data_IF_326067611348
#
_entry.id   IF_326067611348
#
_cell.length_a   1.000
_cell.length_b   1.000
_cell.length_c   1.000
_cell.angle_alpha   90.00
_cell.angle_beta   90.00
_cell.angle_gamma   90.00
#
_symmetry.space_group_name_H-M   'P 1'
#
loop_
_entity.id
_entity.type
_entity.pdbx_description
1 polymer ?
#
# COMPACT_ATOMS: atom_id res chain seq x y z
N UNK A 1 30.84 -4.83 -9.78
CA UNK A 1 31.62 -6.28 -10.09
C UNK A 1 30.65 -6.99 -11.66
N UNK A 2 32.20 -7.42 -12.57
CA UNK A 2 31.52 -8.22 -13.54
C UNK A 2 30.77 -9.67 -13.36
N UNK A 3 29.27 -9.20 -13.88
CA UNK A 3 28.22 -10.47 -13.67
C UNK A 3 27.38 -10.09 -12.77
N UNK A 4 27.12 -8.66 -11.73
CA UNK A 4 26.92 -8.14 -10.55
C UNK A 4 24.99 -8.43 -11.58
N UNK A 5 24.54 -8.19 -12.36
CA UNK A 5 23.50 -7.64 -13.40
C UNK A 5 23.27 -9.09 -13.01
N UNK A 6 23.66 -10.00 -13.56
CA UNK A 6 23.01 -11.59 -13.98
C UNK A 6 22.71 -12.13 -12.85
N UNK A 7 23.67 -11.66 -11.59
CA UNK A 7 23.44 -12.19 -10.49
C UNK A 7 21.71 -11.64 -9.85
N UNK A 8 21.49 -10.43 -9.86
CA UNK A 8 20.30 -9.76 -9.31
C UNK A 8 19.26 -10.12 -10.57
N UNK A 9 19.84 -10.44 -11.82
CA UNK A 9 18.66 -10.94 -12.94
C UNK A 9 18.22 -9.54 -13.30
N UNK A 10 19.25 -8.41 -13.55
CA UNK A 10 18.79 -7.08 -13.82
C UNK A 10 19.22 -7.65 -15.50
N UNK A 11 18.23 -7.01 -16.62
CA UNK A 11 18.99 -7.34 -17.87
C UNK A 11 18.87 -5.73 -18.22
N UNK A 12 20.06 -6.00 -19.19
CA UNK A 12 20.92 -4.85 -19.85
C UNK A 12 19.79 -4.71 -21.16
N UNK A 13 19.74 -3.20 -20.98
CA UNK A 13 18.74 -3.14 -22.10
C UNK A 13 20.07 -2.39 -23.48
N UNK A 14 20.96 -2.33 -23.34
CA UNK A 14 21.84 -1.95 -24.33
C UNK A 14 23.23 -1.71 -23.88
N UNK A 15 24.27 -1.54 -24.76
CA UNK A 15 25.67 -1.84 -24.17
C UNK A 15 26.21 -3.43 -23.65
N UNK A 16 27.12 -3.44 -22.61
CA UNK A 16 27.83 -4.43 -22.15
C UNK A 16 27.85 -3.83 -20.53
N UNK A 17 28.05 -5.02 -19.85
CA UNK A 17 28.58 -5.05 -18.68
C UNK A 17 30.02 -5.05 -18.35
N UNK A 18 30.51 -4.61 -16.75
CA UNK A 18 31.43 -4.17 -16.66
C UNK A 18 32.14 -5.76 -16.42
N UNK A 19 33.49 -5.04 -17.21
CA UNK A 19 34.50 -6.42 -17.22
C UNK A 19 35.84 -6.09 -15.73
N UNK A 20 36.60 -7.23 -15.91
CA UNK A 20 38.03 -7.27 -14.78
C UNK A 20 38.80 -6.30 -15.47
N UNK A 21 38.85 -5.59 -16.65
CA UNK A 21 39.60 -5.04 -17.33
C UNK A 21 38.89 -3.44 -17.06
N UNK A 22 38.15 -3.33 -16.88
CA UNK A 22 38.00 -1.92 -15.89
C UNK A 22 38.12 -1.56 -15.19
N UNK A 23 39.48 -1.57 -14.81
CA UNK A 23 40.45 -1.28 -13.93
C UNK A 23 40.52 0.30 -13.20
N UNK A 24 41.25 0.61 -12.28
CA UNK A 24 41.63 2.35 -12.10
C UNK A 24 42.83 3.28 -13.24
N UNK A 25 43.18 2.25 -14.15
CA UNK A 25 44.04 2.93 -15.00
C UNK A 25 43.21 3.24 -16.15
N UNK A 26 41.82 2.54 -16.75
CA UNK A 26 41.45 2.77 -17.76
C UNK A 26 40.00 4.07 -17.34
N UNK A 27 39.54 4.29 -18.87
CA UNK A 27 38.93 5.76 -18.19
C UNK A 27 37.50 5.25 -17.19
N UNK A 28 37.10 5.79 -16.73
CA UNK A 28 35.62 5.51 -15.58
C UNK A 28 34.81 5.24 -16.49
N UNK A 29 34.23 4.27 -15.87
CA UNK A 29 33.02 3.90 -16.63
C UNK A 29 31.30 3.55 -15.78
N UNK A 30 30.48 3.68 -16.38
CA UNK A 30 29.28 3.29 -15.44
C UNK A 30 28.16 2.90 -16.54
N UNK A 31 26.86 2.74 -15.92
CA UNK A 31 26.26 2.06 -16.36
C UNK A 31 24.41 2.66 -15.98
N UNK A 32 23.91 3.02 -17.01
CA UNK A 32 22.83 3.82 -16.14
C UNK A 32 21.47 2.67 -15.97
N UNK A 33 20.80 3.89 -15.05
CA UNK A 33 19.30 3.19 -15.02
C UNK A 33 18.43 3.65 -16.52
N UNK A 34 17.56 2.53 -16.44
CA UNK A 34 16.72 2.95 -17.71
C UNK A 34 15.95 4.24 -17.49
N UNK A 35 15.13 4.78 -15.83
CA UNK A 35 14.76 5.97 -15.96
C UNK A 35 15.12 6.88 -15.89
N UNK A 36 16.76 7.11 -15.29
CA UNK A 36 17.65 7.82 -15.18
C UNK A 36 18.14 8.36 -16.65
N UNK A 37 18.36 7.21 -17.41
CA UNK A 37 18.62 7.51 -19.20
C UNK A 37 17.71 8.34 -19.89
N UNK A 38 16.28 7.55 -19.81
CA UNK A 38 15.55 8.92 -20.23
C UNK A 38 15.27 10.16 -20.04
N UNK A 39 15.60 10.30 -18.81
CA UNK A 39 15.12 11.33 -17.68
C UNK A 39 16.66 12.78 -18.45
N UNK A 40 17.30 11.95 -18.26
CA UNK A 40 18.92 12.62 -18.91
C UNK A 40 18.61 13.15 -20.41
N UNK A 41 18.47 11.88 -20.81
CA UNK A 41 19.23 11.73 -22.23
C UNK A 41 17.69 12.03 -23.31
N UNK A 42 16.32 12.18 -22.47
CA UNK A 42 14.65 12.34 -23.70
C UNK A 42 14.51 11.07 -24.97
N UNK A 43 15.18 10.08 -24.29
CA UNK A 43 15.08 9.23 -24.61
C UNK A 43 15.78 8.83 -26.78
N UNK A 44 17.02 9.68 -26.22
CA UNK A 44 17.95 9.10 -27.48
C UNK A 44 18.73 7.63 -27.71
N UNK A 45 18.66 7.15 -28.52
CA UNK A 45 19.02 5.93 -28.45
C UNK A 45 20.95 5.74 -28.60
N UNK A 46 21.67 6.83 -28.81
CA UNK A 46 23.19 6.19 -28.55
C UNK A 46 23.86 7.19 -27.43
N UNK A 47 23.21 6.77 -25.95
CA UNK A 47 23.39 7.21 -24.69
C UNK A 47 25.01 6.82 -24.67
N UNK A 48 25.57 5.29 -25.05
CA UNK A 48 26.65 4.70 -25.06
C UNK A 48 27.87 5.42 -25.80
N UNK A 49 28.93 5.78 -24.85
CA UNK A 49 30.33 6.61 -25.12
C UNK A 49 30.16 8.26 -24.32
N UNK A 50 28.83 8.29 -23.88
CA UNK A 50 28.30 10.09 -23.56
C UNK A 50 29.25 10.10 -22.34
N UNK A 51 29.61 11.33 -21.59
CA UNK A 51 30.03 11.21 -20.46
C UNK A 51 29.34 12.05 -19.43
N UNK A 52 28.93 11.53 -18.34
CA UNK A 52 28.10 12.17 -17.24
C UNK A 52 28.70 12.15 -15.98
N UNK A 53 28.16 13.37 -15.16
CA UNK A 53 28.08 13.90 -14.27
C UNK A 53 27.49 13.60 -12.97
N UNK A 54 28.03 12.42 -11.90
CA UNK A 54 26.89 12.10 -11.07
C UNK A 54 27.43 12.85 -9.44
N UNK A 55 26.49 13.76 -9.18
CA UNK A 55 26.62 14.32 -7.48
C UNK A 55 27.91 15.01 -7.32
N UNK A 56 28.18 15.18 -6.79
CA UNK A 56 28.90 16.03 -6.19
C UNK A 56 30.84 15.27 -5.45
N UNK A 57 31.03 14.05 -5.29
CA UNK A 57 31.82 13.33 -5.92
C UNK A 57 32.53 13.24 -6.60
N UNK A 58 34.10 13.48 -6.71
CA UNK A 58 35.34 13.62 -7.62
C UNK A 58 35.83 12.51 -8.26
N UNK A 59 35.21 11.37 -7.49
CA UNK A 59 35.38 10.27 -7.98
C UNK A 59 34.39 9.76 -9.01
N UNK A 60 33.23 10.04 -9.08
CA UNK A 60 31.19 10.18 -9.77
C UNK A 60 31.38 11.70 -11.08
N UNK A 61 32.56 11.93 -11.20
CA UNK A 61 32.88 12.83 -12.49
C UNK A 61 33.59 12.43 -13.22
N UNK A 62 32.84 13.07 -14.53
CA UNK A 62 33.45 12.55 -16.37
C UNK A 62 33.71 10.86 -16.43
N UNK A 63 32.14 10.15 -16.13
CA UNK A 63 31.66 8.59 -16.31
C UNK A 63 31.29 8.28 -17.39
N UNK A 64 32.41 7.36 -18.05
CA UNK A 64 31.92 7.21 -19.77
C UNK A 64 30.80 6.17 -19.06
N UNK A 65 29.52 6.55 -20.10
CA UNK A 65 28.61 5.43 -19.93
C UNK A 65 28.12 4.02 -21.01
N UNK A 66 28.72 2.80 -20.29
CA UNK A 66 29.00 2.03 -21.11
C UNK A 66 27.81 1.24 -21.83
N UNK A 67 26.83 1.40 -20.68
CA UNK A 67 25.41 0.46 -21.14
C UNK A 67 24.38 0.95 -20.07
N UNK A 68 23.16 0.93 -20.54
CA UNK A 68 22.08 0.75 -19.82
C UNK A 68 21.28 -0.57 -18.96
N UNK A 69 20.95 -0.71 -17.84
CA UNK A 69 20.35 -1.46 -17.38
C UNK A 69 18.82 -1.20 -16.87
N UNK A 70 17.80 -2.34 -17.39
CA UNK A 70 16.27 -2.39 -16.90
C UNK A 70 16.47 -1.74 -15.36
N UNK A 71 15.32 -0.81 -14.91
CA UNK A 71 15.06 -0.77 -13.59
C UNK A 71 14.79 -1.34 -12.85
N UNK A 72 15.65 -1.59 -11.69
CA UNK A 72 15.97 -2.56 -11.05
C UNK A 72 15.56 -1.89 -8.86
N UNK A 73 14.84 -2.49 -7.86
CA UNK A 73 14.54 -2.01 -7.28
C UNK A 73 15.70 -2.77 -6.09
N UNK A 74 16.64 -1.90 -6.18
CA UNK A 74 17.74 -2.59 -5.44
C UNK A 74 18.17 -1.74 -3.89
N UNK A 75 17.69 -0.74 -3.66
CA UNK A 75 17.81 -0.12 -2.64
C UNK A 75 16.54 0.01 -1.24
N UNK A 76 15.54 0.09 -1.99
CA UNK A 76 14.43 0.28 -1.08
C UNK A 76 13.28 0.10 -2.14
N UNK A 77 12.44 -0.80 -1.71
CA UNK A 77 10.76 -0.95 -2.30
C UNK A 77 10.01 0.61 -2.68
N UNK A 78 10.36 0.98 -1.34
CA UNK A 78 9.43 2.36 -1.76
C UNK A 78 10.06 4.26 -2.78
N UNK A 79 10.84 3.45 -3.41
CA UNK A 79 11.88 4.79 -4.19
C UNK A 79 12.27 4.06 -5.29
N UNK A 80 11.05 3.33 -6.12
CA UNK A 80 11.19 3.01 -7.67
C UNK A 80 11.52 4.30 -8.79
N UNK A 81 11.71 5.29 -8.23
CA UNK A 81 12.26 6.88 -8.86
C UNK A 81 13.57 7.27 -8.67
N UNK A 82 14.52 6.57 -7.94
CA UNK A 82 15.40 7.35 -7.63
C UNK A 82 16.55 7.19 -8.25
N UNK A 83 17.60 8.18 -9.12
CA UNK A 83 18.02 8.05 -10.25
C UNK A 83 19.26 7.34 -9.66
N UNK A 84 19.19 5.63 -10.64
CA UNK A 84 20.64 4.99 -9.88
C UNK A 84 21.68 5.11 -11.15
N UNK A 85 22.92 5.16 -10.64
CA UNK A 85 24.23 4.84 -11.00
C UNK A 85 24.55 3.62 -11.08
N UNK A 86 25.36 2.59 -11.82
CA UNK A 86 25.80 1.80 -11.57
C UNK A 86 27.54 2.35 -11.48
N UNK A 87 28.62 1.82 -10.56
CA UNK A 87 29.81 1.88 -11.05
C UNK A 87 30.91 0.64 -10.68
N UNK A 88 31.75 0.50 -11.56
CA UNK A 88 32.82 -1.07 -10.98
C UNK A 88 33.22 -0.30 -9.48
N UNK A 89 32.91 -1.45 -9.07
CA UNK A 89 33.55 -1.44 -7.54
C UNK A 89 35.33 -1.18 -7.54
N UNK A 90 35.74 -1.85 -8.88
CA UNK A 90 37.17 -1.85 -8.64
C UNK A 90 37.83 -0.48 -8.67
N UNK A 91 37.29 0.14 -9.68
CA UNK A 91 37.60 1.53 -10.01
C UNK A 91 37.34 2.50 -8.59
N UNK A 92 35.73 1.84 -8.01
CA UNK A 92 35.16 2.60 -6.52
C UNK A 92 35.47 2.02 -5.47
N UNK A 93 36.48 1.49 -4.97
CA UNK A 93 36.67 0.81 -4.01
C UNK A 93 36.52 1.74 -2.59
N UNK A 94 36.83 3.03 -2.49
CA UNK A 94 36.58 4.02 -1.74
C UNK A 94 35.39 3.87 -0.97
N UNK A 95 34.18 3.92 -2.45
CA UNK A 95 32.49 4.49 -1.97
C UNK A 95 32.20 3.19 -0.95
N UNK A 96 32.46 1.37 -1.15
CA UNK A 96 32.39 0.68 -0.61
C UNK A 96 33.17 0.30 0.34
N UNK A 97 33.83 0.57 1.58
CA UNK A 97 34.84 -0.04 1.70
C UNK A 97 34.47 -1.30 2.91
N UNK A 98 33.47 -1.02 3.21
CA UNK A 98 32.88 -2.69 3.65
C UNK A 98 32.59 -4.04 2.67
N UNK A 99 32.20 -3.22 1.69
CA UNK A 99 32.09 -4.39 0.32
C UNK A 99 30.42 -4.82 0.75
N UNK A 100 29.88 -4.99 -0.32
CA UNK A 100 28.40 -6.20 -0.31
C UNK A 100 28.57 -6.98 -1.36
N UNK A 101 28.91 -8.67 -1.10
CA UNK A 101 28.99 -9.62 -1.88
C UNK A 101 27.34 -10.17 -2.27
N UNK A 102 27.05 -10.13 -3.58
CA UNK A 102 25.42 -10.87 -3.46
C UNK A 102 25.92 -12.09 -4.16
N UNK A 103 25.45 -13.27 -3.98
CA UNK A 103 25.25 -14.66 -3.99
C UNK A 103 24.01 -15.06 -4.83
N UNK A 104 23.88 -15.94 -5.96
CA UNK A 104 22.85 -16.41 -6.76
C UNK A 104 23.35 -18.05 -6.99
N UNK A 105 22.34 -18.76 -6.17
CA UNK A 105 22.45 -20.12 -6.31
C UNK A 105 20.98 -21.17 -6.06
N UNK A 106 21.14 -22.27 -6.12
CA UNK A 106 19.88 -22.74 -5.99
C UNK A 106 19.95 -24.18 -4.83
N UNK A 107 19.16 -24.50 -4.35
CA UNK A 107 19.15 -25.54 -3.36
C UNK A 107 19.65 -25.02 -1.87
N UNK A 108 19.40 -26.43 -0.97
CA UNK A 108 20.05 -26.07 0.22
C UNK A 108 21.58 -26.16 0.83
N UNK A 109 22.37 -26.01 -0.31
CA UNK A 109 23.55 -25.89 -0.57
C UNK A 109 24.45 -24.04 -0.49
N UNK A 110 23.01 -23.14 -0.23
CA UNK A 110 23.13 -21.94 0.23
C UNK A 110 22.47 -21.81 1.63
N UNK A 111 23.19 -22.28 2.62
CA UNK A 111 23.47 -22.42 4.01
C UNK A 111 24.39 -21.35 3.93
N UNK A 112 23.84 -20.10 5.16
CA UNK A 112 24.56 -18.80 5.45
C UNK A 112 25.39 -18.95 6.24
N UNK A 113 25.48 -20.60 6.85
CA UNK A 113 26.54 -20.76 8.00
C UNK A 113 27.71 -21.41 7.01
N UNK A 114 27.62 -21.93 5.52
CA UNK A 114 28.89 -22.65 4.94
C UNK A 114 29.72 -21.65 4.50
N UNK A 115 28.58 -20.30 4.02
CA UNK A 115 29.02 -19.19 3.21
C UNK A 115 30.02 -18.48 4.18
N UNK A 116 29.71 -18.13 5.58
CA UNK A 116 30.19 -17.41 6.56
C UNK A 116 31.84 -18.49 6.59
N UNK A 117 31.56 -19.13 7.30
CA UNK A 117 32.68 -20.37 7.24
C UNK A 117 33.68 -20.62 6.35
N UNK A 118 33.42 -20.40 4.98
CA UNK A 118 34.45 -20.34 4.05
C UNK A 118 35.11 -19.08 3.90
N UNK A 119 34.46 -18.13 4.17
CA UNK A 119 34.65 -16.98 4.26
C UNK A 119 35.65 -16.13 5.28
N UNK A 120 35.52 -17.18 6.39
CA UNK A 120 36.59 -16.82 7.61
C UNK A 120 37.74 -17.84 7.18
N UNK A 121 37.33 -18.97 6.60
CA UNK A 121 38.53 -19.87 6.04
C UNK A 121 39.61 -18.75 5.94
N UNK A 122 39.21 -17.58 4.76
CA UNK A 122 40.36 -17.23 4.39
C UNK A 122 41.10 -15.65 5.09
N UNK A 123 41.09 -16.26 6.35
CA UNK A 123 41.51 -15.62 7.52
C UNK A 123 41.84 -13.58 7.51
N UNK A 124 41.21 -13.21 6.44
CA UNK A 124 41.45 -11.51 6.52
C UNK A 124 40.31 -11.13 6.61
N UNK A 125 39.02 -11.61 6.45
CA UNK A 125 37.58 -10.92 5.81
C UNK A 125 36.63 -11.48 6.91
N UNK A 126 35.92 -10.45 7.81
CA UNK A 126 34.48 -11.02 8.48
C UNK A 126 33.26 -11.16 8.13
N UNK A 127 32.28 -11.82 8.33
CA UNK A 127 30.90 -11.11 7.50
C UNK A 127 29.73 -10.82 8.34
N UNK A 128 29.84 -9.77 8.22
CA UNK A 128 29.32 -8.34 9.47
C UNK A 128 27.53 -8.85 9.44
N UNK A 129 26.79 -9.45 8.29
CA UNK A 129 25.97 -9.97 8.33
C UNK A 129 25.69 -10.50 7.34
N UNK A 130 25.24 -12.30 6.96
CA UNK A 130 23.95 -12.70 5.37
C UNK A 130 22.59 -12.58 5.77
N UNK A 131 22.35 -12.05 4.62
CA UNK A 131 20.67 -11.93 4.48
C UNK A 131 20.51 -12.09 3.23
N UNK A 132 19.28 -12.99 3.38
CA UNK A 132 18.41 -13.40 1.77
C UNK A 132 17.68 -12.06 1.59
N UNK A 133 17.24 -12.14 0.11
CA UNK A 133 16.39 -11.22 -0.04
C UNK A 133 15.62 -11.21 0.51
N UNK A 134 14.48 -12.49 0.58
CA UNK A 134 13.52 -12.70 1.15
C UNK A 134 13.49 -12.36 2.51
N UNK A 135 14.43 -12.22 4.02
CA UNK A 135 14.75 -11.27 4.66
C UNK A 135 13.97 -10.24 4.50
N UNK A 136 15.14 -9.70 3.91
CA UNK A 136 15.33 -8.39 3.23
C UNK A 136 13.57 -8.08 3.16
N UNK A 137 13.06 -8.63 2.02
CA UNK A 137 11.41 -8.15 1.92
C UNK A 137 10.67 -8.48 2.72
N UNK A 138 10.97 -9.40 3.73
CA UNK A 138 9.98 -9.59 5.18
C UNK A 138 10.04 -8.34 5.76
N UNK A 139 10.94 -7.99 6.32
CA UNK A 139 11.66 -7.17 6.96
C UNK A 139 11.19 -5.88 6.85
N UNK A 140 11.39 -5.42 5.33
CA UNK A 140 10.63 -4.15 5.06
C UNK A 140 9.14 -3.83 5.11
N UNK A 141 8.32 -5.28 5.13
CA UNK A 141 7.04 -5.24 4.65
C UNK A 141 6.00 -4.80 6.40
N UNK A 142 7.08 -5.50 7.68
CA UNK A 142 6.78 -5.64 8.91
C UNK A 142 6.32 -4.21 9.39
N UNK A 143 6.68 -3.33 8.90
CA UNK A 143 6.24 -1.96 9.67
C UNK A 143 4.69 -1.72 9.04
N UNK A 144 4.92 -2.01 7.32
CA UNK A 144 3.56 -1.62 6.52
C UNK A 144 2.59 -2.97 7.07
N UNK A 145 3.11 -4.03 7.53
CA UNK A 145 1.49 -4.87 7.95
C UNK A 145 1.48 -4.43 9.70
N UNK A 146 2.38 -3.70 10.26
CA UNK A 146 1.79 -3.03 11.50
C UNK A 146 0.37 -2.10 11.47
N UNK A 147 1.26 -1.34 10.18
CA UNK A 147 0.15 0.15 10.11
C UNK A 147 -0.85 -0.63 9.59
N UNK A 148 -1.21 -1.26 8.76
CA UNK A 148 -2.18 -1.82 7.79
C UNK A 148 -3.41 -2.80 8.94
N UNK A 149 -2.62 -3.55 9.93
CA UNK A 149 -3.43 -4.19 10.64
C UNK A 149 -3.91 -3.20 12.16
N UNK A 150 -2.88 -2.09 12.31
CA UNK A 150 -3.97 -0.98 13.74
C UNK A 150 -4.58 -0.38 12.45
N UNK A 151 -4.81 0.44 11.25
CA UNK A 151 -5.47 0.89 10.22
C UNK A 151 -7.14 0.09 10.24
N UNK A 152 -6.96 -1.44 10.39
CA UNK A 152 -7.51 -1.98 9.85
C UNK A 152 -8.56 -2.28 11.23
N UNK A 153 -7.84 -2.61 12.61
CA UNK A 153 -8.43 -2.17 13.78
C UNK A 153 -9.27 -1.08 14.10
N UNK A 154 -8.84 -0.16 13.65
CA UNK A 154 -9.27 0.96 14.16
C UNK A 154 -10.37 1.14 12.95
N UNK A 155 -10.73 1.13 11.99
CA UNK A 155 -11.36 1.13 11.03
C UNK A 155 -12.69 0.31 11.19
N UNK A 156 -12.70 -0.99 11.44
CA UNK A 156 -13.67 -2.13 12.60
C UNK A 156 -14.03 -1.22 13.26
N UNK A 157 -13.72 -0.63 14.32
CA UNK A 157 -13.96 -0.18 15.84
C UNK A 157 -14.99 1.20 15.24
N UNK A 158 -14.58 1.70 14.15
CA UNK A 158 -15.73 3.08 13.71
C UNK A 158 -16.91 2.68 13.00
N UNK A 159 -16.56 1.49 12.15
CA UNK A 159 -17.73 1.08 11.19
C UNK A 159 -18.86 0.68 12.49
N UNK A 160 -18.35 -0.29 14.04
CA UNK A 160 -18.96 -1.00 14.65
C UNK A 160 -19.54 0.66 15.81
N UNK A 161 -18.79 1.57 15.94
CA UNK A 161 -19.37 2.94 16.54
C UNK A 161 -19.90 3.27 15.98
N UNK A 162 -20.42 3.42 14.42
CA UNK A 162 -20.68 4.40 13.27
C UNK A 162 -22.17 3.36 13.23
N UNK A 163 -22.15 1.91 12.86
CA UNK A 163 -23.61 1.29 13.84
C UNK A 163 -24.02 1.89 14.81
N UNK A 164 -23.45 1.41 15.72
CA UNK A 164 -24.52 1.70 17.14
C UNK A 164 -25.02 3.66 17.19
N UNK A 165 -24.03 4.37 16.85
CA UNK A 165 -25.05 5.72 16.59
C UNK A 165 -25.85 5.85 15.69
N UNK A 166 -25.91 4.89 14.40
CA UNK A 166 -26.51 4.64 12.86
C UNK A 166 -27.98 4.00 13.67
N UNK A 167 -27.81 3.10 14.41
CA UNK A 167 -28.79 1.82 15.34
C UNK A 167 -29.86 2.90 16.60
N UNK A 168 -28.88 3.74 17.25
CA UNK A 168 -29.27 4.60 18.60
C UNK A 168 -30.21 5.74 17.68
N UNK A 169 -29.20 6.88 16.75
CA UNK A 169 -30.33 7.49 16.07
C UNK A 169 -31.68 7.22 15.24
N UNK A 170 -31.71 6.12 14.49
CA UNK A 170 -33.10 5.62 13.58
C UNK A 170 -33.99 5.69 14.87
N UNK A 171 -33.36 4.04 15.72
CA UNK A 171 -34.43 3.66 16.99
C UNK A 171 -35.06 4.95 17.86
N UNK A 172 -34.40 5.86 18.45
CA UNK A 172 -34.72 6.89 18.74
C UNK A 172 -35.87 7.83 18.04
N UNK A 173 -35.81 8.23 16.49
CA UNK A 173 -36.41 8.97 16.01
C UNK A 173 -37.48 7.95 15.55
N UNK A 174 -37.67 6.74 15.47
CA UNK A 174 -38.96 6.04 15.04
C UNK A 174 -39.54 5.54 16.69
N UNK A 175 -39.02 5.45 17.31
CA UNK A 175 -39.85 5.04 18.45
C UNK A 175 -40.79 6.59 19.26
N UNK A 176 -40.12 7.89 18.84
CA UNK A 176 -40.72 9.16 19.40
C UNK A 176 -41.76 9.50 18.30
N UNK A 177 -42.13 8.70 17.15
CA UNK A 177 -42.96 8.71 16.40
C UNK A 177 -44.24 7.53 16.12
N UNK A 178 -44.03 6.90 17.59
CA UNK A 178 -45.13 5.80 17.89
C UNK A 178 -46.35 6.11 18.03
N UNK A 179 -46.95 7.11 18.44
CA UNK A 179 -48.07 8.02 18.49
C UNK A 179 -48.33 7.87 16.60
N UNK A 180 -47.86 8.96 16.25
CA UNK A 180 -48.21 8.76 14.77
C UNK A 180 -48.53 7.74 13.93
N UNK A 181 -47.44 6.64 14.33
CA UNK A 181 -47.40 5.67 13.69
C UNK A 181 -49.32 4.56 14.39
N UNK A 182 -49.32 5.02 15.66
CA UNK A 182 -50.77 4.26 16.19
C UNK A 182 -51.79 5.14 15.76
N UNK A 183 -51.82 6.00 15.38
CA UNK A 183 -53.35 6.91 15.27
C UNK A 183 -53.40 6.36 13.04
N UNK A 184 -52.18 6.38 12.68
CA UNK A 184 -52.30 5.53 11.75
C UNK A 184 -53.04 4.41 11.54
N UNK A 185 -52.16 3.43 11.99
CA UNK A 185 -53.04 1.92 12.46
C UNK A 185 -54.15 1.49 13.26
N UNK A 186 -54.72 2.71 13.52
CA UNK A 186 -56.11 3.06 14.10
C UNK A 186 -56.68 3.46 13.09
N UNK A 187 -56.59 4.23 12.32
CA UNK A 187 -57.36 4.97 11.50
C UNK A 187 -57.61 3.58 10.05
N UNK A 188 -56.71 2.22 10.16
CA UNK A 188 -57.10 1.22 9.05
C UNK A 188 -55.79 1.21 8.32
N UNK A 189 -55.05 2.17 7.88
CA UNK A 189 -53.65 1.58 7.69
C UNK A 189 -53.25 0.61 7.65
N UNK A 190 -52.76 -0.12 6.17
CA UNK A 190 -51.66 -1.59 6.71
C UNK A 190 -50.66 -1.62 7.35
N UNK A 191 -50.44 -2.35 8.27
CA UNK A 191 -49.50 -2.03 9.20
C UNK A 191 -47.81 -2.63 8.59
N UNK A 192 -48.02 -3.37 7.08
CA UNK A 192 -46.52 -3.22 6.29
C UNK A 192 -46.83 -1.86 5.35
N UNK A 193 -47.68 -0.92 5.00
CA UNK A 193 -47.28 0.28 4.55
C UNK A 193 -46.75 1.05 5.41
N UNK A 194 -46.72 1.44 6.86
CA UNK A 194 -46.61 2.10 7.49
C UNK A 194 -44.82 1.97 8.12
N UNK A 195 -44.64 -0.03 7.76
CA UNK A 195 -43.06 -0.59 8.15
C UNK A 195 -42.43 0.53 7.00
N UNK A 196 -42.86 -0.33 6.02
CA UNK A 196 -42.29 0.41 4.69
C UNK A 196 -41.72 1.72 4.15
N UNK A 197 -42.97 2.41 4.89
CA UNK A 197 -42.76 4.21 5.11
C UNK A 197 -41.34 4.77 5.74
N UNK A 198 -41.42 4.51 6.93
CA UNK A 198 -40.49 4.47 7.94
C UNK A 198 -39.05 3.50 7.14
N UNK A 199 -39.09 2.33 6.72
CA UNK A 199 -37.80 2.04 5.79
C UNK A 199 -37.63 3.19 5.27
N UNK A 200 -38.21 3.77 4.27
CA UNK A 200 -37.79 4.27 3.04
C UNK A 200 -37.23 5.34 3.24
N UNK A 201 -38.26 6.52 4.14
CA UNK A 201 -37.43 7.30 4.76
C UNK A 201 -36.26 7.22 5.22
N UNK A 202 -36.00 6.33 6.16
CA UNK A 202 -34.36 6.23 6.67
C UNK A 202 -33.51 5.40 6.13
N UNK A 203 -33.91 4.85 4.77
CA UNK A 203 -33.23 4.25 4.15
C UNK A 203 -32.80 5.90 2.83
N UNK A 204 -33.69 6.44 2.49
CA UNK A 204 -33.15 8.01 1.43
C UNK A 204 -31.99 8.56 2.59
N UNK A 205 -32.82 8.62 3.88
CA UNK A 205 -31.22 9.37 4.60
C UNK A 205 -30.29 8.52 4.61
N UNK A 206 -30.44 7.53 4.70
CA UNK A 206 -28.74 6.71 4.91
C UNK A 206 -27.89 6.69 3.23
N UNK A 207 -28.51 6.38 2.60
CA UNK A 207 -28.37 6.88 0.96
C UNK A 207 -27.35 7.82 0.75
N UNK A 208 -28.47 8.59 0.74
CA UNK A 208 -27.90 10.23 0.87
C UNK A 208 -26.35 10.44 1.69
N UNK A 209 -26.46 9.81 2.82
CA UNK A 209 -24.83 9.86 3.71
C UNK A 209 -24.01 8.80 3.12
N UNK A 210 -24.51 7.53 2.80
CA UNK A 210 -23.37 7.06 1.74
C UNK A 210 -22.83 7.76 0.86
N UNK A 211 -23.59 8.47 -0.32
CA UNK A 211 -23.28 8.98 -1.34
C UNK A 211 -22.52 10.26 -1.04
N UNK A 212 -22.38 10.85 0.10
CA UNK A 212 -21.78 12.07 0.38
C UNK A 212 -20.40 11.32 0.95
N UNK A 213 -20.50 10.44 1.69
CA UNK A 213 -19.54 9.60 2.81
C UNK A 213 -18.31 8.96 1.60
N UNK A 214 -18.49 8.92 0.62
CA UNK A 214 -17.55 8.26 -0.49
C UNK A 214 -16.51 8.89 -1.27
N UNK A 215 -17.75 9.65 -1.48
CA UNK A 215 -16.34 11.15 -2.20
C UNK A 215 -15.75 11.58 -1.11
N UNK A 216 -16.04 11.67 0.50
CA UNK A 216 -15.24 12.41 1.32
C UNK A 216 -14.28 11.11 1.66
N UNK A 217 -14.26 10.15 2.17
CA UNK A 217 -13.42 8.76 1.98
C UNK A 217 -12.06 8.73 0.88
N UNK A 218 -13.02 8.98 -0.36
CA UNK A 218 -11.45 9.28 -1.22
C UNK A 218 -10.70 10.40 -1.56
N UNK A 219 -11.26 11.40 -0.90
CA UNK A 219 -10.95 12.62 -0.99
C UNK A 219 -9.52 12.68 -0.13
N UNK A 220 -9.75 12.47 1.44
CA UNK A 220 -9.40 12.29 2.15
C UNK A 220 -8.42 10.79 1.98
N UNK A 221 -8.41 10.05 1.24
CA UNK A 221 -7.48 9.10 1.34
C UNK A 221 -6.85 9.03 -0.04
N UNK A 222 -7.15 10.19 -0.95
CA UNK A 222 -6.06 10.68 -2.36
C UNK A 222 -5.20 11.98 -1.75
N UNK A 223 -5.37 12.45 0.03
CA UNK A 223 -4.36 13.00 0.32
C UNK A 223 -2.98 12.56 1.15
N UNK A 224 -3.66 11.37 1.58
CA UNK A 224 -2.85 10.54 2.38
C UNK A 224 -1.84 9.45 1.50
N UNK A 225 -2.29 9.48 0.55
CA UNK A 225 -1.08 8.57 -0.76
C UNK A 225 -0.15 8.51 -0.80
N UNK A 226 0.55 9.60 -0.40
CA UNK A 226 1.88 10.14 -0.24
C UNK A 226 2.25 9.42 1.20
N UNK A 227 1.47 8.54 1.86
CA UNK A 227 2.02 8.42 3.06
C UNK A 227 1.85 6.44 3.19
N UNK A 228 0.76 6.31 2.86
CA UNK A 228 0.00 5.04 2.45
C UNK A 228 1.12 4.66 1.07
N UNK A 229 2.77 3.97 1.16
CA UNK A 229 3.43 3.23 0.12
C UNK A 229 2.46 2.12 0.35
N UNK A 230 1.96 1.56 -1.35
CA UNK A 230 1.76 -0.23 -1.48
C UNK A 230 0.12 -0.57 -1.02
N UNK A 231 -0.33 1.03 -0.41
CA UNK A 231 -1.90 0.44 -0.60
C UNK A 231 -2.60 1.32 -1.52
N UNK A 232 -3.69 0.22 -1.63
CA UNK A 232 -4.67 1.13 -3.37
C UNK A 232 -5.54 1.97 -2.30
N UNK A 233 -5.63 3.29 -2.33
CA UNK A 233 -7.05 4.34 -2.14
C UNK A 233 -7.86 4.03 -2.47
N UNK A 234 -8.80 3.23 -2.24
CA UNK A 234 -10.22 2.82 -2.99
C UNK A 234 -10.17 1.57 -3.00
N UNK A 235 -10.05 0.88 -2.48
CA UNK A 235 -10.35 -0.93 -2.46
C UNK A 235 -11.54 -0.60 -2.60
N UNK A 236 -11.76 -1.72 -3.86
CA UNK A 236 -13.70 -1.64 -4.15
C UNK A 236 -14.01 -2.63 -2.99
N UNK A 237 -13.87 -3.62 -2.70
CA UNK A 237 -14.17 -4.37 -1.84
C UNK A 237 -14.31 -3.35 -0.29
N UNK A 238 -13.77 -2.55 0.08
CA UNK A 238 -13.69 -1.61 1.63
C UNK A 238 -14.90 -1.04 1.15
N UNK A 239 -14.84 -0.15 -0.20
CA UNK A 239 -15.99 0.92 -0.42
C UNK A 239 -17.78 0.19 -0.75
N UNK A 240 -17.72 -1.23 -0.47
CA UNK A 240 -18.94 -1.89 -1.22
C UNK A 240 -19.56 -2.49 0.24
N UNK A 241 -18.49 -3.61 0.86
CA UNK A 241 -18.47 -4.09 2.37
C UNK A 241 -19.43 -3.03 3.43
N UNK A 242 -18.45 -1.60 3.48
CA UNK A 242 -18.79 -0.66 4.74
C UNK A 242 -20.11 -0.21 4.33
N UNK A 243 -20.39 0.38 3.44
CA UNK A 243 -22.04 0.74 3.14
C UNK A 243 -22.95 0.08 2.95
N UNK A 244 -22.87 -1.51 2.55
CA UNK A 244 -23.37 -2.83 2.71
C UNK A 244 -24.06 -3.07 4.29
N UNK A 245 -22.79 -2.89 5.01
CA UNK A 245 -23.11 -3.16 6.90
C UNK A 245 -23.78 -2.00 7.08
N UNK A 246 -23.78 -0.72 7.12
CA UNK A 246 -24.70 0.52 7.47
C UNK A 246 -25.75 0.18 7.03
N UNK A 247 -26.14 0.04 5.82
CA UNK A 247 -27.49 0.31 5.04
C UNK A 247 -28.94 -1.49 5.89
N UNK A 248 -27.37 -2.25 5.91
CA UNK A 248 -27.64 -3.42 6.67
C UNK A 248 -28.39 -2.83 7.98
N UNK A 249 -27.73 -2.28 9.00
CA UNK A 249 -27.93 -1.60 10.42
C UNK A 249 -29.10 -0.70 10.32
N UNK A 250 -28.98 0.22 9.21
CA UNK A 250 -30.04 0.97 9.28
C UNK A 250 -31.63 0.04 8.91
N UNK A 251 -31.50 -0.32 8.07
CA UNK A 251 -32.60 -1.94 7.81
C UNK A 251 -33.06 -2.25 9.05
N UNK A 252 -32.18 -3.06 9.92
CA UNK A 252 -32.53 -3.60 11.77
C UNK A 252 -32.94 -2.16 12.41
N UNK A 253 -32.60 -0.89 12.22
CA UNK A 253 -32.23 0.01 13.42
C UNK A 253 -33.78 0.46 12.99
N UNK A 254 -34.77 0.67 11.70
CA UNK A 254 -35.62 0.96 11.43
C UNK A 254 -36.70 -0.24 11.64
N UNK A 255 -36.80 -0.97 11.51
CA UNK A 255 -37.46 -1.88 10.66
C UNK A 255 -38.05 -2.74 12.77
N UNK A 256 -37.02 -3.06 13.49
CA UNK A 256 -37.29 -3.57 14.69
C UNK A 256 -38.26 -2.21 15.73
N UNK A 257 -38.05 -1.24 15.66
CA UNK A 257 -39.02 -0.45 16.51
C UNK A 257 -40.00 -0.25 15.76
N UNK A 258 -40.10 0.12 14.41
CA UNK A 258 -41.23 0.22 13.73
C UNK A 258 -42.53 -1.08 13.40
N UNK A 259 -41.83 -2.13 13.83
CA UNK A 259 -42.67 -3.43 14.11
C UNK A 259 -43.28 -3.81 15.54
N UNK A 260 -42.19 -3.33 16.82
CA UNK A 260 -42.91 -3.01 17.87
C UNK A 260 -43.77 -1.69 17.83
N UNK A 261 -43.71 -0.83 17.65
CA UNK A 261 -44.74 0.42 17.20
C UNK A 261 -45.86 0.05 16.67
N UNK A 262 -45.71 -1.00 15.73
CA UNK A 262 -47.37 -1.21 14.72
C UNK A 262 -47.90 -2.51 15.36
N UNK A 263 -47.42 -3.09 16.20
CA UNK A 263 -47.91 -4.63 17.06
C UNK A 263 -48.18 -4.15 19.02
N UNK A 264 -48.21 -2.46 19.06
CA UNK A 264 -48.89 -2.06 20.89
C UNK A 264 -49.99 -2.20 20.35
N UNK A 265 -50.82 -2.38 20.91
CA UNK A 265 -52.23 -1.81 21.06
C UNK A 265 -52.81 -0.54 21.10
N UNK A 266 -53.72 -0.57 19.86
CA UNK A 266 -54.21 1.25 19.88
C UNK A 266 -54.65 1.57 20.98
N UNK A 267 -55.60 0.53 21.77
CA UNK A 267 -56.22 0.86 22.91
C UNK A 267 -55.31 1.09 24.14
N UNK A 268 -54.18 0.90 24.21
CA UNK A 268 -53.46 0.59 25.43
C UNK A 268 -52.89 2.33 24.87
N UNK A 269 -52.45 2.92 23.67
CA UNK A 269 -51.77 3.83 23.40
C UNK A 269 -52.38 5.13 23.72
N UNK A 270 -53.98 4.96 24.10
CA UNK A 270 -54.74 6.48 24.39
C UNK A 270 -55.41 6.16 26.32
N UNK A 271 -54.46 5.01 26.98
CA UNK A 271 -54.98 4.61 28.28
C UNK A 271 -54.24 5.07 28.84
N UNK A 272 -52.31 5.76 28.85
CA UNK A 272 -51.76 6.90 29.53
C UNK A 272 -52.29 7.91 29.43
N UNK A 273 -53.39 8.55 29.88
CA UNK A 273 -53.45 9.46 30.83
C UNK A 273 -53.43 9.53 32.82
#
# INVERSE_FOLDING_TARGET
SPGFFKTLGISLVSGRDFDWSDDPKHPRVAILDNNLSKGLFRGEDRINGTRVHFGVQPELQDLEVIGVAKSATILDIRSRELPVIYVPGIQHAALDPAGQLFIRGTGTQLSARAIENRIRALGREYVASIRSVHDVTERSLVRERAVALLASFFGALALILAGFGLFGLISYSVTGRTREIGVRVALGSQRSGVIWLVLRETLLLTFTGVLAGIPCALAVGSLLKHQLFGITYGDPVTLIVVPTVLIGVAVLASYLPARRAVQVDPTVALRWE
#
